data_IF_093750112579
#
_entry.id   IF_093750112579
#
_cell.length_a   1.000
_cell.length_b   1.000
_cell.length_c   1.000
_cell.angle_alpha   90.00
_cell.angle_beta   90.00
_cell.angle_gamma   90.00
#
_symmetry.space_group_name_H-M   'P 1'
#
loop_
_entity.id
_entity.type
_entity.pdbx_description
1 polymer ?
#
# COMPACT_ATOMS: atom_id res chain seq x y z
N UNK A 1 17.58 15.97 -48.89
CA UNK A 1 18.23 14.64 -48.28
C UNK A 1 18.35 14.82 -47.12
N UNK A 2 17.59 14.65 -46.10
CA UNK A 2 18.23 14.66 -44.56
C UNK A 2 18.87 13.72 -44.23
N UNK A 3 20.34 13.80 -43.51
CA UNK A 3 21.37 13.09 -42.94
C UNK A 3 21.12 12.51 -41.53
N UNK A 4 21.25 11.16 -42.00
CA UNK A 4 21.07 10.62 -40.95
C UNK A 4 21.64 10.50 -39.22
N UNK A 5 23.04 11.24 -39.71
CA UNK A 5 24.18 12.05 -39.01
C UNK A 5 23.32 13.38 -37.90
N UNK A 6 22.75 13.82 -38.41
CA UNK A 6 21.88 15.25 -38.21
C UNK A 6 20.65 14.87 -37.53
N UNK A 7 20.21 13.35 -37.52
CA UNK A 7 19.45 13.17 -36.67
C UNK A 7 19.52 12.65 -34.99
N UNK A 8 20.91 12.00 -35.57
CA UNK A 8 21.69 11.28 -34.24
C UNK A 8 22.29 12.56 -33.31
N UNK A 9 22.71 13.63 -33.87
CA UNK A 9 23.25 14.40 -33.15
C UNK A 9 21.75 15.42 -32.17
N UNK A 10 20.91 15.64 -32.89
CA UNK A 10 19.96 16.38 -31.80
C UNK A 10 19.37 14.76 -30.83
N UNK A 11 19.52 13.88 -30.38
CA UNK A 11 19.10 12.98 -29.35
C UNK A 11 20.34 12.81 -28.46
N UNK A 12 21.71 13.08 -28.72
CA UNK A 12 22.58 13.28 -27.67
C UNK A 12 22.66 14.46 -26.45
N UNK A 13 21.20 14.50 -25.60
CA UNK A 13 20.90 15.55 -24.98
C UNK A 13 21.82 15.45 -23.63
N UNK A 14 22.96 15.84 -23.53
CA UNK A 14 23.55 15.69 -22.30
C UNK A 14 24.05 15.14 -21.12
N UNK A 15 24.95 14.16 -21.41
CA UNK A 15 26.09 13.38 -20.39
C UNK A 15 27.03 14.30 -20.19
N UNK A 16 26.95 15.45 -19.34
CA UNK A 16 27.87 15.95 -18.86
C UNK A 16 28.27 15.02 -17.32
N UNK A 17 29.42 14.33 -17.62
CA UNK A 17 29.86 13.79 -16.62
C UNK A 17 30.86 14.85 -16.36
N UNK A 18 30.99 15.29 -15.24
CA UNK A 18 32.18 15.86 -14.58
C UNK A 18 32.42 15.51 -13.16
N UNK A 19 33.43 14.80 -12.53
CA UNK A 19 33.12 13.78 -11.69
C UNK A 19 33.61 15.33 -10.39
N UNK A 20 32.98 15.73 -9.56
CA UNK A 20 33.56 16.48 -8.02
C UNK A 20 32.59 15.43 -7.17
N UNK A 21 34.50 14.58 -6.47
CA UNK A 21 33.85 13.97 -5.32
C UNK A 21 33.41 14.67 -4.39
N UNK A 22 32.33 15.13 -3.81
CA UNK A 22 31.89 15.05 -2.64
C UNK A 22 30.98 13.94 -2.18
N UNK A 23 31.83 13.53 -1.10
CA UNK A 23 31.09 12.13 -0.64
C UNK A 23 29.72 12.89 0.37
N UNK A 24 28.49 13.12 -0.47
CA UNK A 24 27.33 13.13 0.08
C UNK A 24 26.28 11.81 0.27
N UNK A 25 26.25 11.36 1.37
CA UNK A 25 25.87 9.95 1.55
C UNK A 25 24.34 9.97 0.82
N UNK A 26 24.21 8.56 -0.12
CA UNK A 26 23.33 8.86 -1.42
C UNK A 26 22.32 7.62 -0.05
N UNK A 27 21.54 8.30 0.69
CA UNK A 27 20.47 7.43 0.96
C UNK A 27 19.71 6.63 0.08
N UNK A 28 19.60 4.78 -0.27
CA UNK A 28 19.03 4.55 -1.30
C UNK A 28 17.81 5.20 -1.31
N UNK A 29 17.72 5.80 -2.23
CA UNK A 29 15.96 6.08 -2.40
C UNK A 29 15.42 3.78 -2.16
N UNK A 30 14.68 4.13 -1.18
CA UNK A 30 14.32 3.01 -0.18
C UNK A 30 12.51 3.04 -1.08
N UNK A 31 12.88 2.56 -2.61
CA UNK A 31 11.22 2.24 -3.04
C UNK A 31 10.87 1.15 -2.91
N UNK A 32 9.94 0.77 -1.75
CA UNK A 32 9.57 -0.37 -1.26
C UNK A 32 9.06 -1.38 -2.28
N UNK A 33 9.55 -2.52 -2.16
CA UNK A 33 9.09 -3.52 -3.18
C UNK A 33 7.75 -3.97 -3.01
N UNK A 34 6.51 -4.08 -3.79
CA UNK A 34 5.77 -4.80 -3.09
C UNK A 34 5.49 -5.92 -2.41
N UNK A 35 7.02 -6.69 -2.59
CA UNK A 35 6.89 -7.62 -1.87
C UNK A 35 7.07 -7.71 -0.02
N UNK A 36 7.55 -6.21 0.26
CA UNK A 36 7.95 -6.44 1.41
C UNK A 36 6.42 -5.97 1.92
N UNK A 37 5.16 -5.76 1.67
CA UNK A 37 4.38 -5.66 2.50
C UNK A 37 3.74 -6.91 3.32
N UNK A 38 3.47 -8.31 2.61
CA UNK A 38 3.77 -9.59 3.68
C UNK A 38 4.70 -9.51 4.83
N UNK A 39 6.04 -9.01 4.78
CA UNK A 39 7.08 -8.45 5.71
C UNK A 39 6.57 -7.85 6.83
N UNK A 40 6.20 -6.64 6.27
CA UNK A 40 5.80 -5.62 7.33
C UNK A 40 4.74 -5.94 8.06
N UNK A 41 4.10 -6.94 7.54
CA UNK A 41 2.74 -7.70 8.40
C UNK A 41 2.88 -8.94 9.03
N UNK A 42 3.90 -9.45 9.21
CA UNK A 42 4.83 -10.62 10.39
C UNK A 42 5.95 -9.84 11.03
N UNK A 43 6.40 -9.02 10.48
CA UNK A 43 7.39 -8.89 11.20
C UNK A 43 6.92 -7.47 12.25
N UNK A 44 6.10 -6.87 11.93
CA UNK A 44 5.37 -5.55 13.09
C UNK A 44 4.09 -5.88 12.97
N UNK A 45 3.40 -6.31 12.14
CA UNK A 45 1.79 -5.87 12.54
C UNK A 45 1.17 -6.89 13.60
N UNK A 46 1.83 -8.06 13.52
CA UNK A 46 1.74 -8.99 14.17
C UNK A 46 2.30 -8.88 15.40
N UNK A 47 3.38 -8.24 15.50
CA UNK A 47 4.16 -8.58 16.80
C UNK A 47 3.45 -7.47 17.61
N UNK A 48 3.27 -6.38 16.89
CA UNK A 48 2.82 -4.71 17.77
C UNK A 48 1.16 -5.08 17.87
N UNK A 49 0.68 -5.54 17.10
CA UNK A 49 -0.70 -5.63 17.32
C UNK A 49 -1.78 -7.03 18.09
N UNK A 50 -2.14 -7.38 19.09
CA UNK A 50 -2.94 -8.68 19.41
C UNK A 50 -3.89 -9.11 18.67
N UNK A 51 -3.57 -9.24 17.43
CA UNK A 51 -4.81 -9.83 16.43
C UNK A 51 -5.05 -11.30 16.56
N UNK A 52 -6.28 -11.56 16.57
CA UNK A 52 -6.86 -13.05 16.85
C UNK A 52 -6.80 -13.97 15.35
N UNK A 53 -7.28 -14.89 15.39
CA UNK A 53 -7.34 -15.51 13.54
C UNK A 53 -8.05 -14.84 13.26
N UNK A 54 -9.34 -14.90 13.52
CA UNK A 54 -10.42 -14.52 12.82
C UNK A 54 -9.74 -12.95 11.79
N UNK A 55 -9.56 -12.16 13.06
CA UNK A 55 -9.10 -10.82 12.68
C UNK A 55 -8.08 -10.44 11.79
N UNK A 56 -7.05 -11.84 11.84
CA UNK A 56 -5.73 -11.67 10.65
C UNK A 56 -6.07 -12.26 9.39
N UNK A 57 -7.49 -13.63 9.55
CA UNK A 57 -7.99 -13.88 8.27
C UNK A 57 -8.13 -12.90 7.82
N UNK A 58 -9.20 -11.64 7.90
CA UNK A 58 -10.29 -10.69 7.88
C UNK A 58 -8.98 -9.50 6.63
N UNK A 59 -8.37 -9.67 8.16
CA UNK A 59 -6.80 -8.49 7.57
C UNK A 59 -6.25 -8.70 6.31
N UNK A 60 -5.94 -9.83 6.72
CA UNK A 60 -5.17 -10.55 5.36
C UNK A 60 -5.81 -10.64 4.07
N UNK A 61 -7.35 -11.05 4.25
CA UNK A 61 -8.02 -10.99 2.81
C UNK A 61 -8.25 -9.44 2.11
N UNK A 62 -8.40 -8.68 3.48
CA UNK A 62 -8.47 -6.95 2.69
C UNK A 62 -7.22 -7.15 2.16
N UNK A 63 -6.06 -6.96 2.41
CA UNK A 63 -4.42 -6.55 2.22
C UNK A 63 -4.37 -7.66 0.89
N UNK A 64 -4.95 -8.42 0.66
CA UNK A 64 -4.58 -9.59 -0.30
C UNK A 64 -5.03 -8.71 -1.85
N UNK A 65 -6.25 -8.11 -1.57
CA UNK A 65 -7.11 -6.93 -2.70
C UNK A 65 -5.86 -6.39 -2.74
N UNK A 66 -5.91 -5.23 -1.88
CA UNK A 66 -4.73 -4.11 -1.64
C UNK A 66 -3.51 -4.41 -2.44
N UNK A 67 -2.68 -5.54 -1.74
CA UNK A 67 -1.30 -5.43 -2.87
C UNK A 67 -1.23 -6.83 -4.33
N UNK A 68 -2.46 -7.33 -4.52
CA UNK A 68 -2.14 -7.82 -5.85
C UNK A 68 -2.53 -7.20 -7.18
N UNK A 69 -3.30 -5.76 -7.08
CA UNK A 69 -3.48 -4.88 -8.03
C UNK A 69 -3.33 -3.68 -7.76
N UNK A 70 -3.42 -2.98 -8.81
CA UNK A 70 -2.75 -1.63 -9.31
C UNK A 70 -3.42 -0.87 -8.84
N UNK A 71 -3.44 -0.17 -7.59
CA UNK A 71 -3.84 1.10 -6.87
C UNK A 71 -4.52 1.99 -7.89
N UNK A 72 -5.38 1.69 -8.17
CA UNK A 72 -6.24 2.65 -9.48
C UNK A 72 -6.82 3.83 -8.92
N UNK A 73 -6.94 3.86 -7.55
CA UNK A 73 -7.90 4.82 -6.42
C UNK A 73 -6.51 5.23 -5.59
N UNK A 74 -5.11 6.05 -6.32
CA UNK A 74 -3.90 6.66 -5.77
C UNK A 74 -4.61 7.55 -4.71
N UNK A 75 -5.54 8.76 -5.30
CA UNK A 75 -6.12 9.30 -4.50
C UNK A 75 -6.97 9.35 -2.88
N UNK A 76 -7.32 7.94 -3.38
CA UNK A 76 -8.38 7.61 -2.55
C UNK A 76 -8.20 6.45 -1.82
N UNK A 77 -6.83 6.16 -1.29
CA UNK A 77 -6.46 4.83 -0.89
C UNK A 77 -7.62 3.09 -1.16
N UNK A 78 -6.90 2.55 -2.05
CA UNK A 78 -7.13 1.37 -2.26
C UNK A 78 -8.44 0.42 -1.86
N UNK A 79 -9.43 0.95 -2.50
CA UNK A 79 -10.55 -0.17 -2.88
C UNK A 79 -11.68 -0.10 -1.71
N UNK A 80 -13.24 0.32 -2.54
CA UNK A 80 -14.23 -0.40 -2.34
C UNK A 80 -14.47 -1.90 -1.91
N UNK A 81 -14.60 -1.86 -0.84
CA UNK A 81 -14.50 -3.33 -0.41
C UNK A 81 -15.83 -4.40 -1.16
N UNK A 82 -15.53 -5.47 -1.52
CA UNK A 82 -16.49 -6.72 -1.16
C UNK A 82 -17.22 -6.56 -0.96
N UNK A 83 -19.08 -7.16 -0.70
CA UNK A 83 -20.02 -7.46 0.33
C UNK A 83 -19.62 -8.24 1.23
N UNK A 84 -19.32 -7.83 2.80
CA UNK A 84 -19.36 -8.24 3.86
C UNK A 84 -20.33 -10.17 3.82
N UNK A 85 -21.21 -10.25 2.84
CA UNK A 85 -21.77 -11.58 2.87
C UNK A 85 -21.13 -12.39 2.20
N UNK A 86 -20.01 -11.44 0.69
CA UNK A 86 -18.98 -12.37 -0.26
C UNK A 86 -17.57 -12.88 1.07
N UNK A 87 -17.41 -11.86 1.72
CA UNK A 87 -16.21 -11.92 2.70
C UNK A 87 -16.02 -13.17 3.29
N UNK A 88 -17.67 -13.28 4.17
CA UNK A 88 -17.68 -14.47 4.97
C UNK A 88 -17.72 -15.49 4.03
N UNK A 89 -18.29 -15.68 3.25
CA UNK A 89 -18.66 -16.86 2.22
C UNK A 89 -17.34 -17.20 1.98
N UNK A 90 -16.13 -16.74 1.22
CA UNK A 90 -14.78 -16.95 1.02
C UNK A 90 -14.32 -17.27 2.16
N UNK A 91 -14.11 -16.98 3.24
CA UNK A 91 -13.39 -16.81 4.91
C UNK A 91 -13.92 -18.04 5.26
N UNK A 92 -15.30 -18.67 4.82
CA UNK A 92 -15.99 -20.07 5.42
C UNK A 92 -16.23 -19.62 7.05
N UNK A 93 -16.56 -18.41 7.09
CA UNK A 93 -16.50 -17.79 8.67
C UNK A 93 -18.52 -17.06 8.95
N UNK A 94 -18.75 -16.96 10.14
CA UNK A 94 -20.12 -16.16 10.18
C UNK A 94 -20.10 -14.93 10.03
N UNK A 95 -20.94 -14.93 9.44
CA UNK A 95 -21.21 -12.97 9.30
C UNK A 95 -20.76 -11.80 10.60
N UNK A 96 -21.15 -11.98 11.71
CA UNK A 96 -21.60 -11.58 12.76
C UNK A 96 -19.62 -11.65 13.02
N UNK A 97 -18.96 -12.67 12.69
CA UNK A 97 -17.27 -12.98 13.01
C UNK A 97 -16.73 -11.80 12.18
N UNK A 98 -17.13 -11.42 10.52
CA UNK A 98 -16.95 -10.67 10.09
C UNK A 98 -16.66 -9.11 10.53
N UNK A 99 -18.11 -9.10 11.01
CA UNK A 99 -18.66 -7.77 11.75
C UNK A 99 -17.64 -7.13 12.95
N UNK A 100 -17.52 -8.38 14.01
CA UNK A 100 -16.56 -8.07 14.75
C UNK A 100 -15.24 -7.85 14.83
N UNK A 101 -14.75 -8.57 13.99
CA UNK A 101 -13.52 -8.57 12.96
C UNK A 101 -13.10 -6.99 12.43
N UNK A 102 -13.77 -6.62 11.64
CA UNK A 102 -13.94 -5.02 11.04
C UNK A 102 -13.81 -4.21 11.64
N UNK A 103 -15.12 -4.51 13.06
CA UNK A 103 -15.20 -3.34 14.03
C UNK A 103 -13.38 -2.93 14.65
N UNK A 104 -12.96 -4.40 14.79
CA UNK A 104 -11.06 -3.92 15.99
C UNK A 104 -10.26 -3.71 14.69
N UNK A 105 -10.36 -4.21 13.31
CA UNK A 105 -9.70 -3.51 12.76
C UNK A 105 -9.47 -1.94 12.23
N UNK A 106 -10.63 -1.78 12.26
CA UNK A 106 -10.87 -0.08 12.29
C UNK A 106 -10.77 0.26 13.64
N UNK A 107 -10.85 -0.16 14.99
CA UNK A 107 -9.63 0.14 16.06
C UNK A 107 -8.49 0.56 16.31
N UNK A 108 -8.13 -0.32 14.98
CA UNK A 108 -6.84 -0.42 14.94
C UNK A 108 -5.92 0.22 13.74
N UNK A 109 -6.92 1.14 13.54
CA UNK A 109 -6.65 2.10 12.17
C UNK A 109 -5.42 1.44 11.06
N UNK A 110 -6.64 0.20 10.86
CA UNK A 110 -5.97 -0.65 9.49
C UNK A 110 -6.99 -0.40 8.63
N UNK A 111 -8.13 -0.10 8.89
CA UNK A 111 -9.21 0.24 7.83
C UNK A 111 -10.24 1.38 8.71
N UNK A 112 -10.31 2.09 7.71
CA UNK A 112 -11.52 3.28 8.07
C UNK A 112 -12.70 3.43 7.48
N UNK A 113 -13.65 3.13 7.83
CA UNK A 113 -15.17 3.65 7.36
C UNK A 113 -15.31 5.02 6.57
N UNK A 114 -15.69 5.43 5.89
CA UNK A 114 -16.06 6.30 4.93
C UNK A 114 -17.47 6.44 4.60
N UNK A 115 -18.14 5.34 4.14
CA UNK A 115 -19.62 5.42 4.39
C UNK A 115 -19.79 3.73 4.97
N UNK A 116 -21.03 3.69 5.36
CA UNK A 116 -21.25 2.22 5.24
C UNK A 116 -21.17 1.45 4.33
N UNK A 117 -20.71 0.03 4.72
CA UNK A 117 -20.06 -0.42 3.05
C UNK A 117 -18.99 -0.32 2.27
N UNK A 118 -18.10 0.78 2.57
CA UNK A 118 -17.08 1.46 1.89
C UNK A 118 -15.78 1.61 2.89
N UNK A 119 -15.08 0.74 3.10
CA UNK A 119 -13.56 0.73 3.70
C UNK A 119 -12.87 1.15 2.85
N UNK A 120 -11.96 2.06 3.50
CA UNK A 120 -10.66 2.42 3.04
C UNK A 120 -9.45 1.57 3.45
N UNK A 121 -8.38 1.29 3.00
CA UNK A 121 -6.96 0.51 3.65
C UNK A 121 -5.93 1.08 2.67
N UNK A 122 -4.84 1.16 4.10
CA UNK A 122 -3.54 1.63 3.42
C UNK A 122 -3.15 0.69 3.01
N UNK A 123 -1.94 0.82 2.37
CA UNK A 123 -0.89 -0.10 1.59
C UNK A 123 -0.08 -0.92 2.77
N UNK A 124 0.23 -0.33 3.33
CA UNK A 124 1.63 -0.48 4.33
C UNK A 124 1.04 -0.28 6.02
N UNK A 125 -0.39 -0.76 6.19
CA UNK A 125 -1.58 -0.63 7.31
C UNK A 125 -1.37 0.26 8.14
N UNK A 126 -0.37 1.16 8.34
CA UNK A 126 -0.62 2.07 9.25
C UNK A 126 0.28 3.07 8.83
N UNK A 127 -0.07 4.69 8.97
CA UNK A 127 0.24 6.16 8.57
C UNK A 127 1.96 5.86 8.64
N UNK A 128 2.44 5.53 10.16
CA UNK A 128 3.95 5.63 9.90
C UNK A 128 4.57 4.67 9.05
N UNK A 129 3.89 3.83 8.64
CA UNK A 129 4.60 2.29 7.87
C UNK A 129 4.49 3.25 6.17
N UNK A 130 3.33 3.52 6.05
CA UNK A 130 3.13 4.56 4.99
C UNK A 130 4.31 5.63 4.60
N UNK A 131 4.64 6.12 5.32
CA UNK A 131 5.09 7.33 5.88
C UNK A 131 6.63 6.72 5.20
N UNK A 132 7.20 5.54 6.14
CA UNK A 132 8.29 4.98 6.15
C UNK A 132 8.63 4.75 4.72
N UNK A 133 7.66 4.00 3.71
CA UNK A 133 8.03 3.36 2.60
C UNK A 133 7.37 4.50 1.62
N UNK A 134 7.65 6.12 2.05
CA UNK A 134 7.78 6.85 0.75
C UNK A 134 6.17 7.27 0.34
N UNK A 135 5.00 6.29 0.95
CA UNK A 135 3.44 6.51 0.32
C UNK A 135 2.95 7.96 0.58
N UNK A 136 2.67 8.36 0.07
CA UNK A 136 1.62 9.69 0.17
C UNK A 136 0.01 9.41 -0.60
N UNK A 137 -0.79 9.63 0.82
CA UNK A 137 -2.14 9.38 0.31
C UNK A 137 -2.81 10.76 0.92
N UNK A 138 -3.56 11.44 0.13
CA UNK A 138 -4.64 12.95 0.46
C UNK A 138 -5.54 12.29 1.82
N UNK A 139 -5.04 13.19 2.99
CA UNK A 139 -5.53 13.19 4.58
C UNK A 139 -6.68 13.07 4.51
N UNK A 140 -7.73 11.50 4.85
CA UNK A 140 -8.77 11.86 5.25
C UNK A 140 -9.36 12.33 6.60
N UNK A 141 -9.10 13.69 6.94
CA UNK A 141 -9.07 13.94 8.25
C UNK A 141 -10.26 15.38 7.71
N UNK A 142 -11.15 14.49 7.98
CA UNK A 142 -13.30 15.45 7.81
C UNK A 142 -13.25 15.93 9.00
#
# INVERSE_FOLDING_TARGET
>A
MVDIHSILADHRSKIKSDDSHEASGRSQEHRPSSSEIPDVFFDKIIVDYKLNRIEILVLMYIYRRVWSFPNLHRSHGISQMMSHTEMAKNLGLGIEDIYSALRRLEEYDFIKTIRAGQYFSRRFFTKDLDLSYEQSYDDFEI
#
